data_IF_070231813294
#
_entry.id   IF_070231813294
#
_cell.length_a   1.000
_cell.length_b   1.000
_cell.length_c   1.000
_cell.angle_alpha   90.00
_cell.angle_beta   90.00
_cell.angle_gamma   90.00
#
_symmetry.space_group_name_H-M   'P 1'
#
loop_
_entity.id
_entity.type
_entity.pdbx_description
1 polymer ?
#
# COMPACT_ATOMS: atom_id res chain seq x y z
N UNK A 1 -24.66 -5.24 -11.94
CA UNK A 1 -24.40 -3.64 -12.42
C UNK A 1 -25.60 -2.85 -13.01
N UNK A 2 -26.20 -3.78 -13.40
CA UNK A 2 -26.88 -3.36 -14.59
C UNK A 2 -28.21 -2.25 -14.22
N UNK A 3 -28.52 -2.55 -13.33
CA UNK A 3 -30.06 -1.59 -12.75
C UNK A 3 -29.78 -0.09 -13.32
N UNK A 4 -28.07 0.05 -12.48
CA UNK A 4 -27.84 1.77 -12.52
C UNK A 4 -27.51 2.30 -14.48
N UNK A 5 -27.73 1.57 -15.01
CA UNK A 5 -27.29 1.71 -16.56
C UNK A 5 -28.56 1.83 -17.00
N UNK A 6 -29.57 1.09 -16.71
CA UNK A 6 -31.00 1.33 -17.40
C UNK A 6 -31.64 2.63 -17.18
N UNK A 7 -30.89 3.18 -15.62
CA UNK A 7 -31.77 4.13 -15.35
C UNK A 7 -31.24 5.63 -15.71
N UNK A 8 -30.07 5.35 -16.52
CA UNK A 8 -29.42 6.49 -16.72
C UNK A 8 -30.22 6.89 -18.29
N UNK A 9 -30.01 6.14 -19.13
CA UNK A 9 -31.47 5.97 -20.44
C UNK A 9 -32.62 6.64 -20.18
N UNK A 10 -33.28 6.24 -18.71
CA UNK A 10 -34.14 7.33 -18.57
C UNK A 10 -34.34 8.27 -18.95
N UNK A 11 -35.68 9.10 -19.26
CA UNK A 11 -35.95 10.76 -19.29
C UNK A 11 -36.36 11.09 -17.79
N UNK A 12 -37.06 10.19 -17.33
CA UNK A 12 -37.23 10.48 -15.63
C UNK A 12 -36.41 10.62 -14.81
N UNK A 13 -35.29 10.30 -14.69
CA UNK A 13 -33.82 10.74 -14.10
C UNK A 13 -32.84 11.77 -14.77
N UNK A 14 -33.77 12.80 -15.27
CA UNK A 14 -32.75 13.88 -16.10
C UNK A 14 -33.29 15.35 -15.16
N UNK A 15 -32.12 15.60 -14.69
CA UNK A 15 -32.54 17.00 -14.42
C UNK A 15 -31.85 17.87 -15.17
N UNK A 16 -32.20 19.46 -15.03
CA UNK A 16 -31.52 20.66 -15.21
C UNK A 16 -30.61 21.23 -14.41
N UNK A 17 -28.96 21.04 -14.93
CA UNK A 17 -28.05 21.54 -13.81
C UNK A 17 -28.31 23.19 -13.98
N UNK A 18 -27.47 24.27 -13.16
CA UNK A 18 -27.14 25.35 -12.90
C UNK A 18 -27.36 25.73 -14.22
N UNK A 19 -26.07 25.58 -15.15
CA UNK A 19 -25.97 25.67 -16.60
C UNK A 19 -27.19 25.36 -17.28
N UNK A 20 -28.09 25.03 -17.13
CA UNK A 20 -29.33 24.69 -18.26
C UNK A 20 -28.82 23.50 -18.89
N UNK A 21 -27.89 22.70 -18.50
CA UNK A 21 -27.49 21.37 -19.44
C UNK A 21 -28.94 19.94 -18.69
N UNK A 22 -28.92 19.15 -18.97
CA UNK A 22 -29.73 18.05 -18.94
C UNK A 22 -28.79 17.05 -18.45
N UNK A 23 -28.34 16.76 -17.05
CA UNK A 23 -27.46 15.67 -15.95
C UNK A 23 -28.72 14.90 -16.02
N UNK A 24 -27.85 13.48 -15.60
CA UNK A 24 -28.38 12.41 -14.83
C UNK A 24 -28.64 12.67 -13.39
N UNK A 25 -29.80 12.47 -12.77
CA UNK A 25 -30.69 13.41 -11.54
C UNK A 25 -30.00 11.32 -10.55
N UNK A 26 -28.53 11.11 -10.15
CA UNK A 26 -28.00 10.11 -9.16
C UNK A 26 -28.92 10.25 -8.03
N UNK A 27 -29.39 10.95 -7.50
CA UNK A 27 -30.04 11.26 -6.21
C UNK A 27 -31.12 10.72 -6.13
N UNK A 28 -32.34 11.08 -6.63
CA UNK A 28 -33.27 9.82 -7.09
C UNK A 28 -33.20 8.60 -7.65
N UNK A 29 -32.78 8.34 -8.96
CA UNK A 29 -31.99 6.89 -9.20
C UNK A 29 -32.03 5.85 -8.03
N UNK A 30 -30.65 6.74 -7.41
CA UNK A 30 -30.23 5.96 -5.79
C UNK A 30 -31.33 5.38 -4.97
N UNK A 31 -32.27 6.55 -4.93
CA UNK A 31 -33.15 6.49 -4.22
C UNK A 31 -34.09 5.24 -4.27
N UNK A 32 -34.75 5.65 -5.70
CA UNK A 32 -35.63 4.70 -6.77
C UNK A 32 -35.07 3.09 -6.13
N UNK A 33 -33.41 2.76 -6.19
CA UNK A 33 -32.72 1.79 -6.26
C UNK A 33 -32.71 1.08 -4.96
N UNK A 34 -32.88 1.86 -4.03
CA UNK A 34 -32.93 1.68 -2.80
C UNK A 34 -34.21 1.60 -2.02
N UNK A 35 -35.38 1.92 -2.67
CA UNK A 35 -36.47 1.55 -2.82
C UNK A 35 -37.24 0.33 -3.02
N UNK A 36 -36.14 -0.34 -4.22
CA UNK A 36 -37.10 -1.64 -4.78
C UNK A 36 -35.87 -2.93 -4.46
N UNK A 37 -34.77 -2.02 -4.05
CA UNK A 37 -34.19 -3.41 -3.23
C UNK A 37 -34.37 -4.09 -1.69
N UNK A 38 -35.20 -3.11 -1.06
CA UNK A 38 -36.00 -2.89 -0.36
C UNK A 38 -37.09 -4.25 -0.08
N UNK A 39 -37.75 -4.52 -1.41
CA UNK A 39 -38.86 -4.85 -1.95
C UNK A 39 -38.59 -5.82 -2.15
N UNK A 40 -36.94 -6.55 -2.63
CA UNK A 40 -36.45 -7.88 -2.89
C UNK A 40 -36.99 -8.71 -2.35
N UNK A 41 -37.68 -10.08 -2.69
CA UNK A 41 -37.17 -11.21 -1.81
C UNK A 41 -36.11 -11.84 -1.26
N UNK A 42 -35.78 -12.37 -0.30
CA UNK A 42 -34.82 -12.53 0.51
C UNK A 42 -34.05 -13.96 -0.10
N UNK A 43 -34.74 -14.67 -1.43
CA UNK A 43 -33.96 -15.90 -2.33
C UNK A 43 -33.57 -14.37 -3.30
N UNK A 44 -33.94 -13.55 -3.55
CA UNK A 44 -33.22 -12.87 -4.57
C UNK A 44 -31.93 -12.14 -4.49
N UNK A 45 -32.34 -11.41 -2.55
CA UNK A 45 -30.98 -10.92 -2.14
C UNK A 45 -29.76 -11.78 -1.84
N UNK A 46 -30.16 -12.99 -1.68
CA UNK A 46 -29.25 -14.04 -1.20
C UNK A 46 -27.98 -14.69 -2.42
N UNK A 47 -29.00 -14.19 -3.51
CA UNK A 47 -28.52 -14.26 -4.92
C UNK A 47 -27.39 -12.80 -5.23
N UNK A 48 -27.95 -11.90 -4.78
CA UNK A 48 -26.84 -10.60 -4.82
C UNK A 48 -25.97 -11.19 -3.60
N UNK A 49 -25.90 -11.62 -2.83
CA UNK A 49 -24.75 -11.72 -1.54
C UNK A 49 -23.92 -12.74 -2.43
N UNK A 50 -24.19 -13.80 -2.79
CA UNK A 50 -23.78 -15.07 -3.26
C UNK A 50 -22.29 -14.44 -4.34
N UNK A 51 -23.10 -13.21 -5.28
CA UNK A 51 -22.73 -12.87 -6.45
C UNK A 51 -21.87 -12.10 -5.37
N UNK A 52 -21.79 -11.06 -4.98
CA UNK A 52 -20.81 -10.30 -4.27
C UNK A 52 -19.79 -11.16 -3.85
N UNK A 53 -20.12 -11.99 -2.87
CA UNK A 53 -18.88 -13.23 -2.32
C UNK A 53 -17.95 -13.50 -3.19
N UNK A 54 -18.40 -13.88 -5.08
CA UNK A 54 -17.91 -14.28 -6.16
C UNK A 54 -16.75 -13.44 -6.53
N UNK A 55 -17.42 -12.37 -6.42
CA UNK A 55 -16.63 -10.42 -6.62
C UNK A 55 -15.68 -10.32 -5.84
N UNK A 56 -16.09 -10.51 -4.63
CA UNK A 56 -14.32 -10.49 -3.54
C UNK A 56 -13.95 -11.46 -3.53
N UNK A 57 -14.03 -12.54 -4.50
CA UNK A 57 -13.11 -13.66 -4.53
C UNK A 57 -12.13 -13.44 -5.74
N UNK A 58 -13.40 -13.11 -6.23
CA UNK A 58 -11.69 -13.08 -7.89
C UNK A 58 -11.10 -11.21 -7.35
N UNK A 59 -11.75 -10.23 -6.57
CA UNK A 59 -11.01 -9.55 -6.62
C UNK A 59 -10.15 -9.35 -6.17
N UNK A 60 -9.78 -10.65 -4.58
CA UNK A 60 -8.60 -10.63 -4.22
C UNK A 60 -7.62 -11.70 -4.92
N UNK A 61 -8.16 -12.55 -5.62
CA UNK A 61 -7.25 -13.11 -6.98
C UNK A 61 -6.47 -12.23 -7.61
N UNK A 62 -7.25 -11.26 -8.30
CA UNK A 62 -6.67 -10.28 -9.11
C UNK A 62 -5.84 -9.04 -8.45
N UNK A 63 -6.06 -8.77 -7.28
CA UNK A 63 -5.16 -8.32 -5.96
C UNK A 63 -3.77 -8.96 -5.81
N UNK A 64 -3.76 -9.91 -5.75
CA UNK A 64 -2.65 -10.39 -5.83
C UNK A 64 -2.00 -10.83 -7.00
N UNK A 65 -2.82 -10.93 -7.74
CA UNK A 65 -1.86 -11.08 -8.92
C UNK A 65 -1.03 -9.77 -9.74
N UNK A 66 -1.97 -8.86 -9.25
CA UNK A 66 -1.42 -7.35 -9.67
C UNK A 66 -0.20 -6.92 -8.49
N UNK A 67 -0.42 -7.43 -7.42
CA UNK A 67 0.97 -7.19 -6.30
C UNK A 67 1.73 -8.15 -6.78
N UNK A 68 1.94 -9.52 -7.08
CA UNK A 68 2.69 -9.92 -7.88
C UNK A 68 3.30 -9.16 -8.97
N UNK A 69 2.69 -8.99 -10.19
CA UNK A 69 3.22 -7.65 -11.12
C UNK A 69 3.90 -6.53 -10.96
N UNK A 70 3.68 -6.07 -9.43
CA UNK A 70 4.50 -5.05 -9.06
C UNK A 70 5.95 -5.29 -9.60
N UNK A 71 6.89 -4.37 -10.22
CA UNK A 71 8.54 -4.19 -9.98
C UNK A 71 8.29 -3.11 -8.69
N UNK A 72 9.67 -3.34 -8.43
CA UNK A 72 10.35 -2.43 -7.24
C UNK A 72 10.42 -1.14 -7.62
N UNK A 73 10.37 -0.51 -9.17
CA UNK A 73 10.04 0.48 -9.52
C UNK A 73 8.89 0.91 -9.58
N UNK A 74 7.78 0.27 -9.94
CA UNK A 74 6.36 0.60 -9.56
C UNK A 74 5.93 1.01 -8.18
N UNK A 75 6.27 0.08 -7.35
CA UNK A 75 6.23 0.12 -5.63
C UNK A 75 7.27 1.65 -5.16
N UNK A 76 7.83 1.70 -5.47
CA UNK A 76 8.68 3.18 -5.29
C UNK A 76 7.83 4.58 -5.76
N UNK A 77 7.70 4.70 -7.50
CA UNK A 77 6.85 5.60 -7.83
C UNK A 77 5.47 6.04 -7.30
N UNK A 78 4.22 4.51 -7.19
CA UNK A 78 3.29 4.83 -6.58
C UNK A 78 3.09 5.31 -4.62
N UNK A 79 4.26 4.94 -4.18
CA UNK A 79 4.49 5.33 -2.94
C UNK A 79 5.23 6.81 -2.89
N UNK A 80 6.06 7.19 -3.64
CA UNK A 80 6.29 9.01 -3.76
C UNK A 80 5.38 9.41 -3.84
N UNK A 81 4.48 9.10 -5.11
CA UNK A 81 2.91 9.75 -5.29
C UNK A 81 2.14 9.75 -4.24
N UNK A 82 2.05 8.65 -3.10
CA UNK A 82 0.80 8.90 -2.28
C UNK A 82 1.63 9.64 -0.85
N UNK A 83 3.04 9.69 -0.62
CA UNK A 83 3.38 10.47 -0.06
C UNK A 83 3.48 12.37 -0.37
N UNK A 84 3.42 12.32 -1.50
CA UNK A 84 3.02 13.47 -2.63
C UNK A 84 1.86 14.34 -2.00
N UNK A 85 0.60 13.41 -2.03
CA UNK A 85 -0.30 13.33 -1.79
C UNK A 85 -1.20 13.73 -0.50
N UNK A 86 0.07 13.28 1.05
CA UNK A 86 -0.12 13.44 2.11
C UNK A 86 0.15 14.86 2.16
N UNK A 87 1.30 15.05 1.67
CA UNK A 87 1.91 16.05 1.61
C UNK A 87 1.38 17.56 0.91
N UNK A 88 0.34 17.33 -0.03
CA UNK A 88 -0.74 18.37 -0.34
C UNK A 88 -2.19 18.53 0.44
N UNK A 89 -1.91 17.94 1.59
CA UNK A 89 -3.13 18.21 2.85
C UNK A 89 -4.40 16.66 2.17
N UNK A 90 -4.62 16.09 1.30
CA UNK A 90 -5.37 15.35 0.57
C UNK A 90 -5.70 14.10 1.74
N UNK A 91 -7.00 14.57 2.36
CA UNK A 91 -7.30 13.35 3.43
C UNK A 91 -7.94 11.85 2.30
N UNK A 92 -7.68 11.11 3.60
CA UNK A 92 -7.99 9.80 3.42
C UNK A 92 -6.72 9.33 1.96
N UNK A 93 -5.43 9.49 2.10
CA UNK A 93 -4.38 8.73 1.54
C UNK A 93 -4.05 7.56 2.09
N UNK A 94 -3.95 6.20 0.69
CA UNK A 94 -4.11 5.02 0.99
C UNK A 94 -2.61 4.79 1.95
N UNK A 95 -2.47 3.47 2.50
CA UNK A 95 -1.02 3.10 3.21
C UNK A 95 -0.05 2.90 2.10
N UNK A 96 1.17 3.00 2.34
CA UNK A 96 2.00 2.80 1.51
C UNK A 96 2.12 1.38 1.03
N UNK A 97 2.46 0.80 -0.12
CA UNK A 97 2.47 -0.86 -0.93
C UNK A 97 3.39 -1.08 -0.04
N UNK A 98 3.74 -2.28 0.76
CA UNK A 98 4.48 -2.87 1.37
C UNK A 98 5.63 -3.53 -0.11
N UNK A 99 6.84 -3.17 0.28
CA UNK A 99 8.27 -3.68 -0.59
C UNK A 99 8.34 -5.20 -0.32
N UNK A 100 7.83 -5.92 -1.33
CA UNK A 100 8.62 -7.45 -1.19
C UNK A 100 10.07 -7.59 0.00
N UNK A 101 10.33 -8.40 0.69
CA UNK A 101 11.67 -8.52 1.17
C UNK A 101 12.76 -8.91 0.36
N UNK A 102 12.46 -9.90 -0.81
CA UNK A 102 13.82 -9.68 -1.83
C UNK A 102 13.72 -8.55 -2.64
N UNK A 103 13.44 -7.39 -2.31
CA UNK A 103 13.20 -5.88 -3.04
C UNK A 103 13.70 -5.06 -1.82
N UNK A 104 13.95 -5.62 -0.51
CA UNK A 104 14.67 -4.56 0.66
C UNK A 104 15.64 -4.19 0.45
N UNK A 105 16.44 -3.60 0.83
CA UNK A 105 17.62 -2.61 0.56
C UNK A 105 18.46 -3.63 2.18
N UNK A 106 19.75 -3.83 1.92
CA UNK A 106 20.37 -4.21 2.81
C UNK A 106 21.01 -2.72 4.21
N UNK A 107 20.98 -3.67 5.17
CA UNK A 107 21.30 -2.89 6.12
C UNK A 107 22.77 -2.06 6.18
N UNK A 108 23.11 -0.84 6.94
CA UNK A 108 24.93 -0.32 6.56
C UNK A 108 25.19 -1.11 7.62
N UNK A 109 26.57 -0.84 7.28
CA UNK A 109 27.69 -1.13 8.92
C UNK A 109 27.28 -0.83 9.63
N UNK A 110 27.09 0.42 10.10
CA UNK A 110 26.54 0.79 11.14
C UNK A 110 25.13 0.02 11.89
N UNK A 111 24.14 0.07 11.27
CA UNK A 111 23.27 -0.93 11.12
C UNK A 111 23.03 -2.33 12.09
N UNK A 112 24.37 -2.80 11.08
CA UNK A 112 24.64 -4.37 11.60
C UNK A 112 25.36 -4.13 12.64
N UNK A 113 26.37 -3.12 12.69
CA UNK A 113 26.95 -3.04 13.99
C UNK A 113 26.06 -2.90 15.48
N UNK A 114 24.97 -2.22 15.05
CA UNK A 114 23.95 -1.36 16.40
C UNK A 114 22.85 -3.19 16.53
N UNK A 115 22.09 -3.92 15.38
CA UNK A 115 22.69 -4.99 15.69
C UNK A 115 23.15 -6.00 16.40
N UNK A 116 24.35 -6.22 15.97
CA UNK A 116 25.60 -6.68 17.00
C UNK A 116 25.50 -6.42 18.64
N UNK A 117 25.40 -5.03 18.64
CA UNK A 117 25.43 -4.52 19.71
C UNK A 117 24.22 -4.51 20.90
N UNK A 118 22.88 -4.35 19.87
CA UNK A 118 21.76 -4.89 20.66
C UNK A 118 21.32 -6.39 21.07
N UNK A 119 22.54 -7.19 20.27
CA UNK A 119 21.91 -8.80 20.93
C UNK A 119 22.54 -9.09 21.81
N UNK A 120 24.45 -8.17 22.06
CA UNK A 120 25.00 -8.66 23.11
C UNK A 120 24.41 -7.83 24.56
N UNK A 121 24.14 -7.12 24.34
CA UNK A 121 23.97 -5.98 25.63
C UNK A 121 22.77 -6.42 26.08
N UNK A 122 21.58 -7.60 25.75
CA UNK A 122 19.89 -7.34 26.14
C UNK A 122 19.89 -6.02 27.03
N UNK A 123 20.10 -5.29 25.92
CA UNK A 123 19.60 -3.56 26.48
C UNK A 123 17.95 -3.75 26.72
N UNK A 124 17.23 -3.60 27.66
CA UNK A 124 15.56 -3.08 27.48
C UNK A 124 15.77 -1.68 27.80
N UNK A 125 16.61 -0.55 27.67
CA UNK A 125 16.51 0.59 27.43
C UNK A 125 15.75 1.20 26.23
N UNK A 126 14.63 2.31 26.08
CA UNK A 126 14.28 3.15 25.33
C UNK A 126 15.17 2.95 23.92
N UNK A 127 14.54 2.91 22.43
CA UNK A 127 15.05 3.06 21.64
C UNK A 127 16.16 4.51 21.12
N UNK A 128 15.63 5.41 22.09
CA UNK A 128 16.61 6.24 21.33
C UNK A 128 17.75 6.68 22.33
N UNK A 129 17.60 6.12 23.64
CA UNK A 129 18.75 6.11 24.44
C UNK A 129 19.47 4.93 23.44
N UNK A 130 19.06 3.79 23.36
CA UNK A 130 20.30 2.99 22.12
C UNK A 130 20.90 3.42 21.63
N UNK A 131 20.16 4.52 20.87
CA UNK A 131 20.64 4.76 19.51
C UNK A 131 21.74 5.65 19.51
N UNK A 132 21.36 6.21 21.11
CA UNK A 132 22.62 7.90 21.31
C UNK A 132 23.89 6.79 21.51
N UNK A 133 23.79 5.98 22.35
CA UNK A 133 24.83 5.26 22.98
C UNK A 133 25.58 4.22 21.37
N UNK A 134 24.82 3.20 20.53
CA UNK A 134 25.37 3.12 19.67
C UNK A 134 25.99 3.51 18.59
N UNK A 135 25.43 5.21 19.09
CA UNK A 135 25.87 6.18 17.84
C UNK A 135 27.48 6.77 18.53
N UNK A 136 27.99 6.75 19.64
CA UNK A 136 28.76 7.28 20.26
C UNK A 136 29.63 5.95 20.35
N UNK A 137 29.54 4.77 20.45
CA UNK A 137 30.22 3.30 20.58
C UNK A 137 30.87 3.18 18.90
N UNK A 138 30.10 3.34 18.06
CA UNK A 138 30.58 3.51 16.70
C UNK A 138 31.49 4.78 16.07
N UNK A 139 31.58 5.96 16.71
CA UNK A 139 32.42 7.14 16.29
C UNK A 139 33.60 6.01 17.03
N UNK A 140 33.85 5.49 18.23
CA UNK A 140 35.01 5.69 19.28
C UNK A 140 35.69 4.06 18.39
N UNK A 141 34.94 3.34 17.60
CA UNK A 141 35.54 2.42 17.28
C UNK A 141 36.79 2.28 16.29
N UNK A 142 37.49 2.08 15.95
CA UNK A 142 38.83 1.68 15.01
C UNK A 142 38.55 1.07 13.39
N UNK A 143 39.07 1.49 12.90
CA UNK A 143 38.91 1.20 10.97
C UNK A 143 39.11 -0.29 11.24
N UNK A 144 40.12 -1.01 12.24
CA UNK A 144 39.68 -2.61 11.91
C UNK A 144 38.77 -2.96 12.71
N UNK A 145 37.99 -2.13 13.59
CA UNK A 145 36.81 -2.86 14.31
C UNK A 145 35.50 -2.56 13.78
N UNK A 146 35.74 -1.90 12.55
CA UNK A 146 34.75 -0.94 11.91
C UNK A 146 34.57 -2.09 10.79
N UNK A 147 36.09 -2.84 10.09
CA UNK A 147 35.77 -3.29 9.11
C UNK A 147 35.10 -4.51 8.59
N UNK A 148 34.64 -5.61 9.80
CA UNK A 148 33.97 -6.49 9.33
C UNK A 148 32.48 -6.51 9.45
N UNK A 149 31.86 -4.87 9.52
CA UNK A 149 30.57 -4.58 9.51
C UNK A 149 30.75 -3.60 8.21
N UNK A 150 31.69 -3.36 8.12
CA UNK A 150 31.72 -2.33 6.50
C UNK A 150 31.91 -3.75 5.31
N UNK A 151 32.79 -4.58 5.56
CA UNK A 151 32.95 -5.48 4.38
C UNK A 151 31.33 -6.75 4.57
N UNK A 152 30.78 -6.75 5.15
CA UNK A 152 29.53 -7.39 4.96
C UNK A 152 28.27 -6.18 4.86
N UNK A 153 28.56 -4.78 4.95
CA UNK A 153 27.39 -4.16 4.19
C UNK A 153 27.82 -3.97 2.79
N UNK A 154 28.90 -3.88 2.41
CA UNK A 154 29.28 -4.03 1.28
C UNK A 154 29.19 -5.29 0.13
N UNK A 155 29.50 -6.57 0.92
CA UNK A 155 29.20 -7.91 0.28
C UNK A 155 27.71 -7.65 -0.02
N UNK A 156 26.65 -7.68 1.03
CA UNK A 156 24.84 -7.31 0.88
C UNK A 156 24.81 -6.76 -0.21
N UNK A 157 25.19 -5.31 0.03
CA UNK A 157 24.76 -4.16 -0.89
C UNK A 157 25.31 -4.90 -2.32
N UNK A 158 26.03 -5.61 -2.61
CA UNK A 158 26.49 -5.95 -4.17
C UNK A 158 25.86 -7.15 -4.42
N UNK A 159 25.19 -8.03 -3.28
CA UNK A 159 23.99 -9.30 -3.90
C UNK A 159 22.75 -8.17 -4.04
N UNK A 160 22.15 -7.35 -3.48
CA UNK A 160 21.21 -6.43 -3.51
C UNK A 160 20.93 -5.55 -4.90
N UNK A 161 22.27 -5.06 -5.32
CA UNK A 161 22.10 -4.75 -6.95
C UNK A 161 22.56 -5.85 -7.64
N UNK A 162 22.88 -7.08 -7.67
CA UNK A 162 22.55 -7.88 -8.31
C UNK A 162 21.37 -8.80 -8.59
N UNK A 163 20.90 -8.87 -7.73
CA UNK A 163 19.08 -8.98 -6.94
C UNK A 163 18.30 -8.32 -7.88
N UNK A 164 18.32 -7.01 -8.02
CA UNK A 164 17.57 -5.92 -8.32
C UNK A 164 17.86 -5.53 -9.87
N UNK A 165 18.95 -5.99 -10.29
CA UNK A 165 19.06 -5.95 -12.08
C UNK A 165 18.52 -7.60 -12.86
N UNK A 166 18.05 -8.39 -11.74
CA UNK A 166 16.98 -9.41 -12.27
C UNK A 166 16.10 -8.74 -12.20
N UNK A 167 15.40 -8.58 -11.55
CA UNK A 167 14.10 -8.00 -11.01
C UNK A 167 13.73 -6.85 -11.96
N UNK A 168 14.27 -6.21 -12.62
CA UNK A 168 13.94 -5.23 -13.55
C UNK A 168 13.50 -5.44 -14.63
#
# INVERSE_FOLDING_TARGET
MERLQELKEKPEFRKTNQDGNKVFDIQSAASTIGAEWKKLPDAERARVDKLYEQHVAQYEKDLAAWQKSLTPDDIQRQNQFLAYQRKMGKKAVRRNIPVPDNMKRPLSAFFLFAQHLRANSQTTQPVYEFAKEAGAKWKALSAKEREPFEAQARADKEEYNKRMEKLK
#
